data_IF_257733505250
#
_entry.id   IF_257733505250
#
_cell.length_a   1.000
_cell.length_b   1.000
_cell.length_c   1.000
_cell.angle_alpha   90.00
_cell.angle_beta   90.00
_cell.angle_gamma   90.00
#
_symmetry.space_group_name_H-M   'P 1'
#
loop_
_entity.id
_entity.type
_entity.pdbx_description
1 polymer ?
#
# COMPACT_ATOMS: atom_id res chain seq x y z
N UNK A 1 11.45 -8.82 -9.04
CA UNK A 1 10.47 -9.93 -9.40
C UNK A 1 10.64 -11.40 -9.55
N UNK A 2 10.53 -12.08 -8.67
CA UNK A 2 10.73 -13.60 -8.41
C UNK A 2 10.02 -14.64 -8.02
N UNK A 3 9.04 -14.35 -7.19
CA UNK A 3 8.11 -14.75 -6.77
C UNK A 3 6.69 -15.16 -7.56
N UNK A 4 6.18 -16.36 -7.84
CA UNK A 4 5.21 -17.03 -8.56
C UNK A 4 4.69 -17.88 -7.79
N UNK A 5 3.45 -17.85 -6.45
CA UNK A 5 3.33 -18.38 -5.87
C UNK A 5 1.44 -18.39 -5.82
N UNK A 6 0.84 -19.46 -6.93
CA UNK A 6 0.06 -19.69 -6.73
C UNK A 6 -1.34 -19.82 -5.85
N UNK A 7 -2.92 -19.35 -5.97
CA UNK A 7 -3.26 -18.88 -4.43
C UNK A 7 -3.28 -18.09 -3.49
N UNK A 8 -2.57 -16.80 -3.95
CA UNK A 8 -2.44 -15.97 -2.51
C UNK A 8 -3.68 -15.48 -2.74
N UNK A 9 -4.46 -15.47 -1.24
CA UNK A 9 -5.55 -14.93 -1.10
C UNK A 9 -5.74 -13.23 0.09
N UNK A 10 -4.34 -13.37 0.27
CA UNK A 10 -3.79 -12.32 0.59
C UNK A 10 -2.48 -11.24 0.46
N UNK A 11 -1.92 -9.99 0.35
CA UNK A 11 -0.86 -9.27 0.29
C UNK A 11 -0.76 -8.34 1.20
N UNK A 12 0.18 -8.41 2.07
CA UNK A 12 0.42 -7.04 3.00
C UNK A 12 1.70 -6.28 2.57
N UNK A 13 0.94 -5.05 2.05
CA UNK A 13 2.60 -4.33 2.09
C UNK A 13 2.87 -3.70 3.56
N UNK A 14 3.76 -3.73 4.04
CA UNK A 14 4.42 -3.14 4.88
C UNK A 14 5.35 -2.24 4.23
N UNK A 15 4.14 -0.53 4.37
CA UNK A 15 4.74 0.27 3.16
C UNK A 15 4.98 -0.29 2.24
N UNK A 16 3.79 1.09 1.27
CA UNK A 16 3.33 1.32 -0.29
C UNK A 16 4.79 1.07 -1.07
N UNK A 17 4.87 0.40 -1.65
CA UNK A 17 5.48 0.27 -3.00
C UNK A 17 6.46 2.12 -3.52
N UNK A 18 6.66 2.20 -3.94
CA UNK A 18 7.45 3.53 -4.30
C UNK A 18 6.76 3.70 -5.76
N UNK A 19 6.76 2.81 -7.05
CA UNK A 19 5.59 3.16 -7.95
C UNK A 19 4.09 2.11 -7.50
N UNK A 20 3.35 2.93 -8.47
CA UNK A 20 2.30 2.47 -8.27
C UNK A 20 2.30 0.65 -9.54
N UNK A 21 3.19 0.81 -10.39
CA UNK A 21 2.98 -0.81 -10.82
C UNK A 21 3.35 -1.89 -10.36
N UNK A 22 3.73 -1.40 -8.90
CA UNK A 22 4.33 -2.48 -8.11
C UNK A 22 3.15 -3.19 -7.63
N UNK A 23 2.17 -2.08 -7.30
CA UNK A 23 0.91 -2.66 -6.72
C UNK A 23 0.07 -2.99 -7.31
N UNK A 24 -0.51 -3.08 -8.66
CA UNK A 24 -0.89 -3.52 -9.60
C UNK A 24 -0.84 -5.33 -9.52
N UNK A 25 0.89 -6.23 -9.20
CA UNK A 25 1.25 -6.87 -9.17
C UNK A 25 0.32 -8.20 -8.19
N UNK A 26 -1.11 -8.28 -8.16
CA UNK A 26 -1.50 -9.02 -7.24
C UNK A 26 -2.59 -9.72 -8.14
N UNK A 27 -2.93 -11.09 -7.38
CA UNK A 27 -4.43 -12.02 -7.77
C UNK A 27 -4.11 -12.15 -8.81
N UNK A 28 -2.82 -13.33 -9.14
CA UNK A 28 -2.84 -13.81 -10.79
C UNK A 28 -3.51 -15.12 -11.11
N UNK A 29 -4.56 -15.61 -10.66
CA UNK A 29 -5.14 -17.03 -10.22
C UNK A 29 -7.13 -16.28 -10.69
N UNK A 30 -7.34 -15.25 -10.79
CA UNK A 30 -8.34 -14.70 -11.06
C UNK A 30 -9.66 -15.07 -9.81
N UNK A 31 -8.78 -15.95 -9.20
CA UNK A 31 -9.51 -15.80 -7.49
C UNK A 31 -9.48 -14.66 -6.55
N UNK A 32 -10.32 -14.18 -6.16
CA UNK A 32 -10.58 -13.14 -5.02
C UNK A 32 -9.08 -13.20 -4.11
N UNK A 33 -9.06 -11.68 -4.22
CA UNK A 33 -7.69 -11.61 -3.12
C UNK A 33 -7.78 -10.46 -2.15
N UNK A 34 -7.07 -10.06 -1.62
CA UNK A 34 -6.93 -8.49 -0.73
C UNK A 34 -5.86 -8.31 -0.54
N UNK A 35 -5.27 -6.88 -1.04
CA UNK A 35 -4.32 -6.06 -0.61
C UNK A 35 -4.46 -5.13 0.24
N UNK A 36 -3.09 -5.41 1.33
CA UNK A 36 -3.54 -4.49 2.65
C UNK A 36 -1.99 -3.43 2.38
N UNK A 37 -2.63 -2.43 2.47
CA UNK A 37 -1.19 -1.24 2.63
C UNK A 37 -0.59 -0.68 4.35
N UNK A 38 -0.32 -0.95 4.78
CA UNK A 38 0.13 -0.41 6.05
C UNK A 38 1.43 0.16 5.88
N UNK A 39 0.82 1.39 6.65
CA UNK A 39 1.84 2.86 6.24
C UNK A 39 1.87 3.65 7.25
N UNK A 40 2.97 4.44 7.55
CA UNK A 40 3.46 5.69 8.57
C UNK A 40 3.89 6.45 7.50
N UNK A 41 4.18 7.78 8.65
CA UNK A 41 4.47 9.24 7.46
C UNK A 41 5.85 8.67 7.12
N UNK A 42 6.96 8.02 8.01
CA UNK A 42 8.27 7.87 7.45
C UNK A 42 8.35 7.11 5.78
N UNK A 43 7.02 6.30 5.30
CA UNK A 43 7.21 5.38 4.34
C UNK A 43 6.38 6.30 3.07
N UNK A 44 5.96 7.11 3.64
CA UNK A 44 5.20 8.06 2.52
C UNK A 44 6.49 9.51 1.76
N UNK A 45 7.96 9.23 2.51
CA UNK A 45 8.92 10.61 1.66
C UNK A 45 9.32 10.31 0.44
N UNK A 46 9.60 8.70 0.41
CA UNK A 46 10.44 8.40 -1.14
C UNK A 46 9.33 8.07 -1.92
N UNK A 47 7.46 8.14 -1.98
CA UNK A 47 6.71 7.47 -2.91
C UNK A 47 6.93 8.48 -3.85
N UNK A 48 6.25 8.26 -5.28
CA UNK A 48 5.87 8.62 -6.00
C UNK A 48 4.54 9.34 -5.82
N UNK A 49 4.12 10.54 -6.35
CA UNK A 49 3.23 11.47 -6.46
C UNK A 49 1.90 10.35 -6.58
N UNK A 50 1.86 9.83 -7.48
CA UNK A 50 0.81 8.86 -7.67
C UNK A 50 0.37 7.83 -6.59
N UNK A 51 1.35 7.44 -6.13
CA UNK A 51 1.03 6.62 -5.23
C UNK A 51 0.64 7.04 -3.78
N UNK A 52 1.45 8.24 -3.25
CA UNK A 52 0.80 9.46 -2.29
C UNK A 52 -0.59 9.67 -2.39
N UNK A 53 -1.15 10.12 -3.79
CA UNK A 53 -2.20 10.41 -4.00
C UNK A 53 -3.44 9.57 -3.31
N UNK A 54 -3.07 8.14 -4.53
CA UNK A 54 -3.99 6.57 -3.93
C UNK A 54 -4.24 6.51 -2.65
N UNK A 55 -2.70 6.56 -1.91
CA UNK A 55 -2.93 5.89 -0.22
C UNK A 55 -3.56 7.22 0.21
N UNK A 56 -3.74 8.22 0.07
CA UNK A 56 -4.25 9.41 0.81
C UNK A 56 -5.69 9.61 0.68
N UNK A 57 -6.18 9.18 -0.55
CA UNK A 57 -7.52 9.00 -0.92
C UNK A 57 -8.62 8.88 0.28
N UNK A 58 -9.41 9.91 0.31
CA UNK A 58 -10.44 9.58 1.04
C UNK A 58 -11.74 9.22 0.67
N UNK A 59 -11.98 10.18 -0.85
CA UNK A 59 -13.13 9.66 -1.34
C UNK A 59 -13.21 9.35 -2.71
N UNK A 60 -14.22 8.45 -3.64
CA UNK A 60 -14.11 7.95 -4.43
C UNK A 60 -13.61 6.39 -4.61
N UNK A 61 -13.38 5.74 -5.76
CA UNK A 61 -13.16 4.46 -5.53
C UNK A 61 -11.24 3.98 -5.80
N UNK A 62 -10.59 3.29 -5.00
CA UNK A 62 -9.31 3.07 -5.11
C UNK A 62 -9.03 2.49 -6.25
N UNK A 63 -9.73 1.40 -6.87
CA UNK A 63 -8.95 0.59 -7.99
C UNK A 63 -9.47 1.60 -9.23
N UNK A 64 -10.98 2.43 -9.13
CA UNK A 64 -10.34 3.34 -11.01
C UNK A 64 -8.95 4.37 -10.52
N UNK A 65 -9.15 4.90 -9.62
CA UNK A 65 -7.61 5.71 -9.42
C UNK A 65 -6.48 4.95 -9.45
N UNK A 66 -6.27 3.49 -9.35
CA UNK A 66 -5.42 3.17 -9.38
C UNK A 66 -5.47 2.66 -11.25
N UNK A 67 -5.98 2.57 -11.75
CA UNK A 67 -6.29 1.58 -13.01
C UNK A 67 -6.56 3.24 -14.41
N UNK A 68 -6.31 4.54 -14.00
CA UNK A 68 -6.92 5.68 -14.84
C UNK A 68 -6.06 5.93 -15.64
N UNK A 69 -4.67 5.57 -15.06
CA UNK A 69 -3.11 5.61 -16.27
C UNK A 69 -3.17 4.41 -17.23
N UNK A 70 -3.35 3.89 -17.08
CA UNK A 70 -3.59 2.28 -17.87
C UNK A 70 -4.65 1.86 -18.83
N UNK A 71 -5.97 2.61 -18.80
CA UNK A 71 -7.37 1.87 -19.40
C UNK A 71 -7.90 3.22 -19.77
N UNK A 72 -8.95 3.18 -20.89
CA UNK A 72 -9.65 4.28 -21.67
C UNK A 72 -10.43 4.73 -19.80
N UNK A 73 -10.75 6.17 -20.22
CA UNK A 73 -12.03 6.99 -19.48
C UNK A 73 -13.33 5.95 -19.41
N UNK A 74 -13.50 5.44 -20.50
CA UNK A 74 -14.75 4.44 -20.90
C UNK A 74 -14.64 3.70 -19.84
N UNK A 75 -13.44 2.42 -19.51
CA UNK A 75 -13.67 1.69 -19.35
C UNK A 75 -13.07 2.06 -17.68
N UNK A 76 -12.60 2.59 -17.05
CA UNK A 76 -12.78 3.10 -16.06
C UNK A 76 -14.47 3.24 -15.49
N UNK A 77 -15.03 3.87 -16.15
CA UNK A 77 -16.39 3.81 -15.77
C UNK A 77 -17.13 2.41 -15.69
N UNK A 78 -16.35 1.72 -16.67
CA UNK A 78 -17.40 0.17 -16.23
C UNK A 78 -16.85 -0.47 -14.98
N UNK A 79 -15.64 0.07 -14.67
CA UNK A 79 -15.22 -0.87 -13.65
C UNK A 79 -15.98 -0.06 -12.13
N UNK A 80 -16.56 1.14 -12.65
CA UNK A 80 -17.10 1.62 -11.68
C UNK A 80 -18.53 1.15 -11.19
N UNK A 81 -18.80 0.58 -12.11
CA UNK A 81 -20.68 0.22 -12.69
C UNK A 81 -21.27 -0.84 -12.04
N UNK A 82 -20.63 -1.77 -11.78
CA UNK A 82 -20.81 -3.22 -11.33
C UNK A 82 -21.47 -2.03 -9.44
N UNK A 83 -22.68 -2.12 -9.31
CA UNK A 83 -23.33 -2.06 -7.94
C UNK A 83 -23.39 -3.13 -7.30
N UNK A 84 -23.42 -4.19 -7.67
CA UNK A 84 -23.59 -5.03 -6.58
C UNK A 84 -22.06 -5.75 -5.68
N UNK A 85 -20.91 -5.37 -5.94
CA UNK A 85 -19.80 -5.67 -5.93
C UNK A 85 -19.32 -4.29 -5.06
N UNK A 86 -19.58 -3.55 -4.53
CA UNK A 86 -18.45 -2.49 -4.04
C UNK A 86 -18.48 -3.09 -2.78
N UNK A 87 -18.88 -3.93 -2.07
CA UNK A 87 -17.74 -4.43 -0.69
C UNK A 87 -16.99 -5.15 -1.25
N UNK A 88 -16.67 -5.78 -2.16
CA UNK A 88 -15.40 -6.03 -3.19
C UNK A 88 -14.31 -5.42 -4.20
N UNK A 89 -14.84 -4.45 -3.50
CA UNK A 89 -14.06 -3.28 -4.18
C UNK A 89 -13.18 -2.59 -3.92
N UNK A 90 -12.58 -1.56 -2.46
CA UNK A 90 -11.85 -1.08 -1.81
C UNK A 90 -12.57 -0.94 -0.72
N UNK A 91 -11.89 -0.27 0.57
CA UNK A 91 -12.48 -0.18 1.77
C UNK A 91 -12.98 1.24 1.54
N UNK A 92 -13.19 2.49 0.53
CA UNK A 92 -13.84 2.69 0.78
C UNK A 92 -15.61 2.89 0.08
N UNK A 93 -15.13 1.89 -1.47
CA UNK A 93 -16.48 1.40 -1.99
C UNK A 93 -17.11 0.52 -0.97
N UNK A 94 -16.75 -0.07 0.15
CA UNK A 94 -17.43 -0.88 1.12
C UNK A 94 -18.12 -0.31 2.15
N UNK A 95 -17.51 1.07 2.42
CA UNK A 95 -18.25 2.16 3.42
C UNK A 95 -19.96 2.66 2.84
N UNK A 96 -19.66 2.76 1.71
CA UNK A 96 -20.84 2.94 1.44
C UNK A 96 -21.89 1.81 0.20
N UNK A 97 -21.74 1.06 0.32
CA UNK A 97 -21.98 -0.68 0.22
C UNK A 97 -23.60 -0.78 0.63
N UNK A 98 -24.48 -1.50 0.05
CA UNK A 98 -26.04 -1.14 0.40
C UNK A 98 -26.26 -2.78 0.60
N UNK A 99 -25.71 -3.45 0.33
CA UNK A 99 -25.77 -5.27 -0.23
C UNK A 99 -26.21 -6.29 0.80
N UNK A 100 -26.28 -5.75 1.97
CA UNK A 100 -26.36 -6.56 3.27
C UNK A 100 -25.92 -7.61 3.68
N UNK A 101 -25.44 -8.00 3.12
CA UNK A 101 -24.59 -9.11 3.37
C UNK A 101 -22.80 -8.99 2.81
N UNK A 102 -22.29 -8.51 3.13
CA UNK A 102 -20.70 -8.09 2.67
C UNK A 102 -19.53 -9.42 3.32
N UNK A 103 -19.30 -9.96 2.54
CA UNK A 103 -18.88 -11.16 2.84
C UNK A 103 -17.12 -10.38 3.07
N UNK A 104 -16.41 -10.86 3.91
CA UNK A 104 -15.17 -10.40 4.32
C UNK A 104 -14.42 -11.16 4.80
N UNK A 105 -13.24 -11.27 4.24
CA UNK A 105 -11.69 -12.29 3.76
C UNK A 105 -11.45 -12.18 5.35
N UNK A 106 -10.44 -13.13 6.17
CA UNK A 106 -10.54 -12.93 7.47
C UNK A 106 -9.68 -12.00 8.05
N UNK A 107 -8.77 -11.88 6.95
CA UNK A 107 -8.01 -10.55 7.47
C UNK A 107 -8.09 -9.33 7.58
N UNK A 108 -9.51 -9.25 6.84
CA UNK A 108 -10.59 -8.08 6.88
C UNK A 108 -11.08 -7.76 8.31
N UNK A 109 -11.27 -8.96 8.55
CA UNK A 109 -12.33 -8.58 10.19
C UNK A 109 -11.33 -8.42 10.95
N UNK A 110 -9.92 -8.18 11.45
CA UNK A 110 -9.03 -7.51 11.91
C UNK A 110 -8.83 -5.94 11.72
N UNK A 111 -9.07 -5.62 10.61
CA UNK A 111 -8.28 -4.52 10.03
C UNK A 111 -9.66 -3.28 9.55
N UNK A 112 -10.74 -3.50 9.70
CA UNK A 112 -12.12 -3.53 9.68
C UNK A 112 -12.54 -2.27 10.74
N UNK A 113 -13.38 -1.49 10.14
CA UNK A 113 -13.80 -0.39 11.12
C UNK A 113 -14.30 -1.03 12.34
N UNK A 114 -14.63 -2.23 12.73
CA UNK A 114 -15.09 -2.66 13.74
C UNK A 114 -14.12 -3.94 14.64
N UNK A 115 -12.28 -3.73 14.15
CA UNK A 115 -11.16 -3.83 14.48
C UNK A 115 -10.91 -3.33 15.73
N UNK A 116 -10.60 -3.27 16.93
CA UNK A 116 -10.32 -2.73 17.79
C UNK A 116 -9.21 -1.96 18.34
N UNK A 117 -9.05 -1.19 17.44
CA UNK A 117 -7.69 -0.44 16.63
C UNK A 117 -8.67 1.27 16.85
N UNK A 118 -9.78 1.51 17.05
CA UNK A 118 -10.30 2.88 17.48
C UNK A 118 -10.28 3.27 18.49
N UNK A 119 -9.84 2.12 19.33
CA UNK A 119 -9.68 2.68 20.79
C UNK A 119 -8.38 3.35 21.38
N UNK A 120 -7.56 3.05 20.52
CA UNK A 120 -6.14 3.37 20.91
C UNK A 120 -5.96 4.88 20.09
N UNK A 121 -6.89 5.43 19.64
CA UNK A 121 -6.49 6.47 19.40
C UNK A 121 -7.05 7.63 20.39
N UNK A 122 -6.90 7.00 21.55
CA UNK A 122 -7.17 8.28 22.80
C UNK A 122 -6.43 7.30 24.20
N UNK A 123 -5.42 8.50 24.35
CA UNK A 123 -3.82 8.21 24.87
C UNK A 123 -3.08 7.36 24.87
N UNK A 124 -1.74 7.92 24.60
CA UNK A 124 -1.02 8.25 24.97
C UNK A 124 -0.39 9.91 24.44
N UNK A 125 -0.23 10.89 25.18
CA UNK A 125 1.24 11.94 26.03
C UNK A 125 1.99 10.96 26.68
N UNK A 126 3.00 10.10 26.11
CA UNK A 126 4.15 9.98 26.35
C UNK A 126 5.29 9.41 26.10
N UNK A 127 6.79 10.21 26.26
CA UNK A 127 7.69 10.24 25.20
C UNK A 127 8.13 8.83 25.34
N UNK A 128 7.95 7.78 24.58
CA UNK A 128 9.61 6.96 23.99
C UNK A 128 9.72 6.88 22.91
N UNK A 129 10.16 7.90 22.11
CA UNK A 129 11.05 7.52 20.78
C UNK A 129 12.09 6.98 21.44
N UNK A 130 12.43 5.50 21.04
CA UNK A 130 13.48 4.26 20.96
C UNK A 130 14.40 5.24 19.81
N UNK A 131 15.49 5.93 20.28
CA UNK A 131 16.46 6.53 19.53
C UNK A 131 17.78 5.46 18.57
N UNK A 132 17.15 5.57 17.25
CA UNK A 132 18.04 4.67 16.37
C UNK A 132 19.38 5.64 16.46
N UNK A 133 20.77 4.97 17.10
CA UNK A 133 22.16 5.58 16.55
C UNK A 133 22.30 5.89 15.73
N UNK A 134 22.83 7.34 15.50
CA UNK A 134 22.77 7.20 14.32
C UNK A 134 24.30 6.85 13.88
N UNK A 135 25.21 6.40 14.58
CA UNK A 135 26.34 5.55 14.34
C UNK A 135 25.96 4.37 13.45
N UNK A 136 25.44 3.92 13.19
CA UNK A 136 25.14 2.90 12.68
C UNK A 136 24.92 3.30 11.26
N UNK A 137 23.64 3.79 11.09
CA UNK A 137 23.65 4.61 9.69
C UNK A 137 24.84 5.04 8.50
N UNK A 138 26.27 5.38 9.27
CA UNK A 138 27.05 5.69 8.66
C UNK A 138 28.00 4.98 8.37
N UNK A 139 27.77 3.68 9.45
CA UNK A 139 29.04 2.74 9.09
C UNK A 139 28.97 2.01 7.82
N UNK A 140 27.47 2.26 6.96
CA UNK A 140 27.03 1.30 6.06
C UNK A 140 27.58 2.05 4.71
N UNK A 141 27.76 3.02 4.67
CA UNK A 141 28.01 4.26 3.95
C UNK A 141 29.61 4.75 3.61
N UNK A 142 30.41 4.24 4.59
CA UNK A 142 31.75 4.41 4.41
C UNK A 142 33.03 3.16 3.55
N UNK A 143 31.56 1.95 3.72
CA UNK A 143 32.57 0.72 3.10
C UNK A 143 33.07 0.76 1.62
N UNK A 144 32.10 1.49 1.42
CA UNK A 144 32.03 1.65 -0.66
C UNK A 144 33.13 2.78 -1.11
N UNK A 145 34.06 3.31 -0.67
CA UNK A 145 35.17 4.03 -1.11
C UNK A 145 36.36 3.90 -1.15
N UNK A 146 36.77 2.45 -2.14
CA UNK A 146 38.37 1.93 -2.24
C UNK A 146 38.17 1.96 -3.73
N UNK A 147 38.22 3.19 -4.54
CA UNK A 147 38.35 3.02 -6.11
C UNK A 147 39.81 3.81 -6.33
N UNK A 148 40.94 3.08 -6.53
CA UNK A 148 42.07 3.56 -6.83
C UNK A 148 41.92 4.20 -7.76
N UNK A 149 42.25 5.84 -7.61
CA UNK A 149 43.01 6.70 -8.46
C UNK A 149 44.49 6.64 -8.68
N UNK A 150 44.98 5.73 -8.99
CA UNK A 150 45.97 6.01 -9.50
C UNK A 150 46.01 6.90 -11.71
N UNK A 151 46.24 8.15 -11.09
CA UNK A 151 46.38 8.82 -12.44
C UNK A 151 47.90 9.80 -12.19
N UNK A 152 48.74 9.95 -13.13
CA UNK A 152 49.67 10.37 -13.25
C UNK A 152 49.91 11.83 -13.77
N UNK A 153 51.02 12.38 -13.44
CA UNK A 153 51.56 13.86 -14.22
C UNK A 153 51.58 14.92 -13.69
N UNK A 154 52.89 15.68 -13.22
CA UNK A 154 53.89 15.89 -13.88
C UNK A 154 55.19 16.64 -13.08
#
# INVERSE_FOLDING_TARGET
MGVDIANIKTVLFYGPPRSIVDLVQVGRDGSDSVAFILYNHNHMKFLDVEVKDLVKLNDGCRRQNLLRNYISEKEVSEVAKKESDRHSCCDLCEKVCKCGNCMKLNVELYFGPSGAFASDLQLSSDSETISYDKSLYLHMYESDTDIEDLTEHD
#
